data_IF_472206498289
#
_entry.id   IF_472206498289
#
_cell.length_a   1.000
_cell.length_b   1.000
_cell.length_c   1.000
_cell.angle_alpha   90.00
_cell.angle_beta   90.00
_cell.angle_gamma   90.00
#
_symmetry.space_group_name_H-M   'P 1'
#
loop_
_entity.id
_entity.type
_entity.pdbx_description
1 polymer ?
#
# COMPACT_ATOMS: atom_id res chain seq x y z
N UNK A 1 42.80 -11.06 -1.58
CA UNK A 1 42.21 -10.24 -2.56
C UNK A 1 41.07 -9.37 -1.84
N UNK A 2 41.30 -8.51 -1.20
CA UNK A 2 40.19 -7.74 -0.50
C UNK A 2 40.99 -6.05 -0.74
N UNK A 3 41.99 -5.79 -0.95
CA UNK A 3 42.34 -3.88 -1.20
C UNK A 3 42.17 -3.40 -2.57
N UNK A 4 41.79 -3.75 -3.68
CA UNK A 4 40.90 -3.25 -4.60
C UNK A 4 39.89 -2.60 -5.05
N UNK A 5 39.18 -2.77 -3.82
CA UNK A 5 38.06 -2.45 -3.97
C UNK A 5 37.53 -0.83 -3.83
N UNK A 6 38.93 -0.19 -3.39
CA UNK A 6 39.09 1.34 -2.82
C UNK A 6 38.98 2.12 -3.57
N UNK A 7 39.24 1.71 -5.18
CA UNK A 7 39.77 2.64 -6.26
C UNK A 7 38.73 2.73 -7.59
N UNK A 8 38.04 1.80 -7.21
CA UNK A 8 36.05 1.66 -8.44
C UNK A 8 36.40 3.30 -8.39
N UNK A 9 36.59 4.68 -8.64
CA UNK A 9 36.57 5.67 -9.06
C UNK A 9 34.64 5.67 -9.77
N UNK A 10 33.74 5.90 -9.21
CA UNK A 10 32.26 6.61 -9.67
C UNK A 10 32.49 6.33 -11.52
N UNK A 11 32.40 5.11 -11.92
CA UNK A 11 31.91 4.94 -13.01
C UNK A 11 30.44 5.72 -12.98
N UNK A 12 30.21 6.37 -14.06
CA UNK A 12 29.18 7.78 -13.86
C UNK A 12 27.99 6.35 -14.26
N UNK A 13 26.72 5.79 -13.20
CA UNK A 13 25.89 4.97 -13.60
C UNK A 13 25.41 5.56 -14.84
N UNK A 14 25.49 4.05 -15.78
CA UNK A 14 24.81 4.61 -17.29
C UNK A 14 23.99 5.38 -17.30
N UNK A 15 23.51 6.10 -18.14
CA UNK A 15 22.10 7.26 -18.09
C UNK A 15 20.49 5.48 -18.21
N UNK A 16 20.99 4.63 -18.90
CA UNK A 16 19.72 3.96 -18.88
C UNK A 16 19.78 3.23 -17.23
N UNK A 17 20.41 3.32 -16.32
CA UNK A 17 20.20 2.82 -15.09
C UNK A 17 19.58 3.82 -14.06
N UNK A 18 20.22 5.02 -14.10
CA UNK A 18 19.15 6.17 -13.31
C UNK A 18 17.37 6.34 -14.36
N UNK A 19 17.45 5.93 -15.38
CA UNK A 19 16.16 6.37 -16.11
C UNK A 19 15.71 4.79 -15.62
N UNK A 20 16.14 3.48 -16.10
CA UNK A 20 15.14 2.64 -14.80
C UNK A 20 14.73 2.62 -12.92
N UNK A 21 15.92 3.06 -12.65
CA UNK A 21 15.03 3.91 -11.29
C UNK A 21 14.23 4.33 -11.10
N UNK A 22 14.14 5.76 -11.62
CA UNK A 22 13.14 6.43 -11.62
C UNK A 22 11.68 5.88 -11.91
N UNK A 23 11.85 5.06 -13.02
CA UNK A 23 10.90 4.43 -13.83
C UNK A 23 10.06 3.37 -12.99
N UNK A 24 11.13 2.73 -12.30
CA UNK A 24 10.40 2.04 -11.17
C UNK A 24 10.00 2.26 -9.65
N UNK A 25 10.12 3.51 -9.31
CA UNK A 25 9.81 4.88 -8.54
C UNK A 25 8.30 5.30 -8.87
N UNK A 26 8.31 5.49 -10.17
CA UNK A 26 7.31 6.30 -10.94
C UNK A 26 6.12 5.22 -10.88
N UNK A 27 6.02 3.85 -11.66
CA UNK A 27 5.24 2.75 -11.47
C UNK A 27 4.66 2.14 -10.59
N UNK A 28 5.79 1.84 -9.29
CA UNK A 28 5.46 1.52 -7.77
C UNK A 28 4.86 2.17 -7.00
N UNK A 29 5.31 3.23 -6.38
CA UNK A 29 5.21 4.51 -5.65
C UNK A 29 3.88 5.21 -6.32
N UNK A 30 3.82 5.93 -7.24
CA UNK A 30 3.05 7.06 -7.74
C UNK A 30 2.04 6.89 -8.30
N UNK A 31 2.75 6.05 -9.32
CA UNK A 31 1.16 5.71 -9.95
C UNK A 31 -0.12 4.69 -9.20
N UNK A 32 0.10 3.66 -8.41
CA UNK A 32 -0.89 3.37 -7.25
C UNK A 32 -1.38 4.15 -6.58
N UNK A 33 -0.42 4.93 -5.63
CA UNK A 33 -0.85 6.19 -4.93
C UNK A 33 -1.99 6.85 -5.54
N UNK A 34 -1.85 6.89 -7.31
CA UNK A 34 -2.69 8.28 -7.47
C UNK A 34 -3.96 6.87 -8.39
N UNK A 35 -4.10 6.14 -8.21
CA UNK A 35 -5.27 4.69 -8.39
C UNK A 35 -5.82 4.98 -6.76
N UNK A 36 -4.95 5.06 -6.32
CA UNK A 36 -5.48 4.78 -4.70
C UNK A 36 -6.46 6.16 -4.30
N UNK A 37 -5.93 7.19 -5.02
CA UNK A 37 -6.04 8.63 -4.93
C UNK A 37 -7.78 8.70 -5.26
N UNK A 38 -7.47 8.61 -6.57
CA UNK A 38 -8.65 8.58 -7.73
C UNK A 38 -9.89 7.61 -7.55
N UNK A 39 -9.81 6.19 -7.47
CA UNK A 39 -10.81 5.50 -7.33
C UNK A 39 -10.93 5.19 -5.97
N UNK A 40 -10.09 4.70 -4.98
CA UNK A 40 -10.08 4.29 -4.13
C UNK A 40 -10.63 5.54 -3.01
N UNK A 41 -10.81 6.37 -3.08
CA UNK A 41 -11.78 7.24 -2.37
C UNK A 41 -13.08 7.62 -2.43
N UNK A 42 -13.37 6.83 -3.53
CA UNK A 42 -15.08 6.30 -3.89
C UNK A 42 -15.72 5.43 -3.32
N UNK A 43 -14.34 4.52 -3.27
CA UNK A 43 -14.90 2.89 -2.94
C UNK A 43 -14.26 3.08 -1.25
N UNK A 44 -13.86 4.00 -0.53
CA UNK A 44 -13.63 3.69 0.70
C UNK A 44 -14.99 4.09 1.75
N UNK A 45 -15.34 5.51 0.99
CA UNK A 45 -16.61 6.33 1.69
C UNK A 45 -18.07 5.01 1.28
N UNK A 46 -17.99 4.38 0.26
CA UNK A 46 -19.07 3.36 0.47
C UNK A 46 -19.31 1.92 0.75
N UNK A 47 -17.31 1.35 1.22
CA UNK A 47 -17.42 0.81 2.24
C UNK A 47 -17.57 0.66 4.10
N UNK A 48 -16.96 2.07 3.76
CA UNK A 48 -16.80 2.03 5.43
C UNK A 48 -17.60 2.98 6.07
N UNK A 49 -18.80 3.78 5.72
CA UNK A 49 -19.74 4.13 6.07
C UNK A 49 -20.72 3.29 6.92
N UNK A 50 -20.94 3.48 8.64
CA UNK A 50 -21.63 2.57 9.17
C UNK A 50 -23.15 2.67 8.52
N UNK A 51 -23.55 4.07 8.98
CA UNK A 51 -24.99 4.36 8.02
C UNK A 51 -25.20 5.12 6.84
N UNK A 52 -26.51 5.36 6.64
CA UNK A 52 -26.58 5.97 5.13
C UNK A 52 -26.17 7.42 5.03
N UNK A 53 -26.52 8.53 6.23
CA UNK A 53 -26.25 9.36 6.99
C UNK A 53 -24.88 9.65 7.20
N UNK A 54 -23.53 8.93 7.40
CA UNK A 54 -22.27 9.71 7.87
C UNK A 54 -21.90 9.11 5.64
N UNK A 55 -22.64 8.08 5.28
CA UNK A 55 -22.06 7.91 3.95
C UNK A 55 -22.41 9.21 3.01
N UNK A 56 -23.41 9.86 2.77
CA UNK A 56 -24.03 11.12 2.50
C UNK A 56 -22.86 12.48 2.76
N UNK A 57 -23.11 12.87 4.34
CA UNK A 57 -22.19 13.76 4.75
C UNK A 57 -20.75 13.65 4.22
N UNK A 58 -20.10 12.78 4.51
CA UNK A 58 -18.89 12.27 4.16
C UNK A 58 -18.70 12.48 2.77
N UNK A 59 -19.58 12.05 1.30
CA UNK A 59 -19.69 12.37 0.44
C UNK A 59 -19.49 13.66 -0.08
N UNK A 60 -20.54 14.76 0.67
CA UNK A 60 -20.78 16.01 0.49
C UNK A 60 -19.27 16.76 0.67
N UNK A 61 -18.90 16.37 1.72
CA UNK A 61 -17.26 17.13 2.70
C UNK A 61 -16.13 16.62 1.43
N UNK A 62 -16.60 15.33 0.75
CA UNK A 62 -16.05 15.24 -0.50
C UNK A 62 -15.34 15.76 -1.89
N UNK A 63 -16.85 16.25 -2.13
CA UNK A 63 -17.55 16.94 -2.91
C UNK A 63 -17.27 18.38 -3.07
N UNK A 64 -17.63 18.77 -1.80
CA UNK A 64 -17.03 20.30 -1.35
C UNK A 64 -15.35 20.66 -1.10
N UNK A 65 -14.42 19.83 -1.05
CA UNK A 65 -13.08 19.21 -1.67
C UNK A 65 -12.31 19.08 -2.96
N UNK A 66 -13.47 19.51 -3.89
CA UNK A 66 -12.52 19.17 -5.09
C UNK A 66 -11.17 19.29 -5.57
N UNK A 67 -11.08 20.57 -5.04
CA UNK A 67 -9.56 20.89 -5.10
C UNK A 67 -8.55 20.58 -4.35
N UNK A 68 -8.54 19.70 -3.39
CA UNK A 68 -7.47 18.90 -2.76
C UNK A 68 -6.92 17.67 -3.35
N UNK A 69 -7.62 16.88 -4.25
CA UNK A 69 -7.02 16.00 -5.18
C UNK A 69 -6.08 16.52 -5.92
N UNK A 70 -6.15 17.35 -6.33
CA UNK A 70 -5.16 18.07 -7.65
C UNK A 70 -4.00 18.39 -7.09
N UNK A 71 -4.31 18.80 -5.41
CA UNK A 71 -3.29 19.88 -4.69
C UNK A 71 -2.44 18.69 -4.49
N UNK A 72 -2.74 17.58 -3.72
CA UNK A 72 -2.51 16.61 -3.51
C UNK A 72 -1.27 15.54 -4.74
N UNK A 73 -2.23 15.79 -5.58
CA UNK A 73 -1.53 14.87 -6.89
C UNK A 73 -0.49 15.76 -7.51
N UNK A 74 -0.18 17.16 -7.37
CA UNK A 74 0.83 18.26 -7.56
C UNK A 74 1.72 18.19 -6.80
N UNK A 75 1.51 17.89 -5.62
CA UNK A 75 2.41 17.51 -4.56
C UNK A 75 3.22 16.02 -5.21
N UNK A 76 2.25 15.21 -4.98
CA UNK A 76 3.16 13.67 -5.59
C UNK A 76 3.89 13.99 -6.80
N UNK A 77 3.49 14.46 -7.66
CA UNK A 77 4.14 15.24 -9.13
C UNK A 77 5.55 15.77 -9.05
N UNK A 78 5.08 16.79 -8.02
CA UNK A 78 7.04 17.66 -7.58
C UNK A 78 7.29 16.45 -7.20
N UNK A 79 7.16 15.55 -6.11
CA UNK A 79 7.93 14.39 -5.09
C UNK A 79 8.72 13.52 -6.36
N UNK A 80 7.83 13.22 -7.22
CA UNK A 80 8.88 12.32 -8.05
C UNK A 80 9.47 13.30 -9.22
N UNK A 81 9.04 14.53 -9.54
CA UNK A 81 10.25 15.26 -10.22
C UNK A 81 11.76 15.67 -9.61
N UNK A 82 11.23 15.78 -8.18
CA UNK A 82 12.52 15.68 -7.25
C UNK A 82 13.02 14.46 -7.18
N UNK A 83 12.72 13.27 -7.38
CA UNK A 83 13.34 12.56 -7.41
C UNK A 83 14.18 11.58 -8.95
N UNK A 84 13.31 11.91 -10.09
CA UNK A 84 14.08 12.00 -10.78
C UNK A 84 15.21 12.63 -11.43
N UNK A 85 15.11 14.10 -10.81
CA UNK A 85 16.06 14.96 -10.84
C UNK A 85 17.36 14.40 -9.38
N UNK A 86 17.03 13.76 -8.82
CA UNK A 86 17.79 13.59 -7.99
C UNK A 86 18.67 12.16 -8.35
N UNK A 87 18.21 11.31 -9.35
CA UNK A 87 18.56 9.98 -10.25
C UNK A 87 19.43 10.24 -11.09
N UNK A 88 18.98 11.34 -11.98
CA UNK A 88 20.11 12.25 -13.13
C UNK A 88 21.01 12.70 -12.87
N UNK A 89 21.19 13.31 -11.29
CA UNK A 89 22.54 13.94 -10.49
C UNK A 89 23.09 12.55 -10.06
N UNK A 90 22.90 11.81 -9.99
CA UNK A 90 23.59 10.11 -9.66
C UNK A 90 23.46 10.05 -8.16
N UNK A 91 22.34 10.62 -7.44
CA UNK A 91 22.04 10.52 -6.01
C UNK A 91 21.42 9.20 -5.98
N UNK A 92 22.18 8.62 -4.80
CA UNK A 92 21.52 7.37 -4.47
C UNK A 92 20.38 7.37 -3.48
N UNK A 93 19.61 6.58 -3.16
CA UNK A 93 17.78 6.42 -2.32
C UNK A 93 18.24 6.90 -1.01
N UNK A 94 19.75 7.28 -0.56
CA UNK A 94 20.23 7.72 0.69
C UNK A 94 20.07 9.46 0.09
N UNK A 95 19.93 9.99 -0.83
CA UNK A 95 20.53 10.92 -1.33
C UNK A 95 19.14 12.62 -0.91
N UNK A 96 19.47 13.27 -0.27
CA UNK A 96 18.37 14.27 0.26
C UNK A 96 17.34 14.81 -0.64
N UNK A 97 17.82 14.87 -2.03
CA UNK A 97 16.75 15.11 -2.53
C UNK A 97 15.90 13.96 -3.24
N UNK A 98 16.20 13.04 -2.78
CA UNK A 98 14.91 11.53 -3.47
C UNK A 98 14.47 11.18 -2.12
N UNK A 99 14.90 11.69 -0.38
CA UNK A 99 14.40 11.74 0.30
C UNK A 99 13.43 12.91 0.87
N UNK A 100 13.58 14.17 0.33
CA UNK A 100 12.53 15.24 0.19
C UNK A 100 11.50 14.93 -0.87
N UNK A 101 11.89 14.45 -1.97
CA UNK A 101 10.46 13.75 -3.01
C UNK A 101 9.74 13.07 -1.97
N UNK A 102 10.00 11.87 -1.85
CA UNK A 102 9.77 10.77 -0.54
C UNK A 102 8.81 11.48 0.15
N UNK A 103 9.40 12.37 0.85
CA UNK A 103 8.55 13.21 2.31
C UNK A 103 7.56 13.91 1.45
N UNK A 104 7.65 14.72 0.86
CA UNK A 104 6.87 15.50 -0.22
C UNK A 104 5.48 14.54 -0.26
N UNK A 105 5.83 13.04 -1.08
CA UNK A 105 5.16 12.45 -0.97
C UNK A 105 4.10 11.82 0.16
N UNK A 106 5.02 11.35 0.88
CA UNK A 106 4.30 10.55 1.82
C UNK A 106 3.17 12.14 2.89
N UNK A 107 3.92 13.03 2.74
CA UNK A 107 2.93 14.09 3.80
C UNK A 107 1.96 14.05 2.77
N UNK A 108 1.46 14.15 1.36
CA UNK A 108 0.50 14.31 0.70
C UNK A 108 -0.53 13.27 0.74
N UNK A 109 0.37 12.31 0.58
CA UNK A 109 -0.78 11.17 1.19
C UNK A 109 -1.02 11.15 2.13
N UNK A 110 -0.36 11.29 3.49
CA UNK A 110 -1.11 11.71 5.16
C UNK A 110 -2.20 12.08 4.90
N UNK A 111 -1.72 13.62 4.52
CA UNK A 111 -2.77 14.66 4.19
C UNK A 111 -4.44 14.02 3.56
N UNK A 112 -4.26 13.62 2.82
CA UNK A 112 -5.26 12.75 2.04
C UNK A 112 -6.25 11.72 2.69
N UNK A 113 -5.41 11.16 3.31
CA UNK A 113 -5.38 9.52 4.27
C UNK A 113 -6.61 10.42 5.13
N UNK A 114 -5.64 11.27 6.53
CA UNK A 114 -6.10 11.56 7.33
C UNK A 114 -7.58 12.41 6.94
N UNK A 115 -7.74 13.08 6.59
CA UNK A 115 -9.05 14.25 6.21
C UNK A 115 -9.62 14.02 4.90
N UNK A 116 -9.48 13.19 4.25
CA UNK A 116 -10.10 13.32 3.05
C UNK A 116 -10.59 10.94 3.39
N UNK A 117 -9.74 10.73 3.72
CA UNK A 117 -10.09 8.84 4.13
C UNK A 117 -10.76 8.71 5.54
N UNK A 118 -10.49 10.31 6.42
CA UNK A 118 -10.82 9.96 7.86
C UNK A 118 -9.93 8.86 8.77
N UNK A 119 -9.05 8.32 8.09
CA UNK A 119 -8.68 6.83 8.47
C UNK A 119 -8.45 7.16 10.60
N UNK A 120 -8.92 8.30 10.75
CA UNK A 120 -8.24 8.68 12.50
C UNK A 120 -9.56 8.26 13.08
N UNK A 121 -10.65 8.22 12.45
CA UNK A 121 -11.82 7.72 12.74
C UNK A 121 -12.54 6.20 12.64
N UNK A 122 -12.08 5.11 13.40
CA UNK A 122 -12.17 4.06 13.93
C UNK A 122 -13.74 3.87 13.83
N UNK A 123 -14.25 4.32 12.79
CA UNK A 123 -16.24 3.40 12.71
C UNK A 123 -16.16 2.50 12.21
N UNK A 124 -14.93 1.63 11.72
CA UNK A 124 -14.79 0.23 10.95
C UNK A 124 -14.82 -0.79 12.30
N UNK A 125 -16.23 -1.33 12.60
CA UNK A 125 -16.44 -2.09 13.33
C UNK A 125 -16.18 -3.89 12.86
N UNK A 126 -15.93 -3.53 11.00
CA UNK A 126 -16.18 -4.83 10.38
C UNK A 126 -15.11 -5.48 9.88
N UNK A 127 -14.64 -6.72 10.00
CA UNK A 127 -13.21 -7.33 9.21
C UNK A 127 -12.76 -6.63 8.11
N UNK A 128 -13.87 -6.44 7.21
CA UNK A 128 -13.52 -5.94 5.91
C UNK A 128 -13.01 -4.15 5.77
N UNK A 129 -13.77 -3.77 6.79
CA UNK A 129 -13.87 -2.34 6.97
C UNK A 129 -11.82 -2.07 7.96
N UNK A 130 -12.12 -3.02 8.90
CA UNK A 130 -11.00 -3.30 9.20
C UNK A 130 -9.06 -3.33 8.82
N UNK A 131 -9.52 -4.42 7.74
CA UNK A 131 -8.67 -4.87 7.10
C UNK A 131 -8.20 -3.30 5.98
N UNK A 132 -9.22 -2.71 5.07
CA UNK A 132 -9.23 -1.60 4.65
C UNK A 132 -8.53 -0.34 5.77
N UNK A 133 -8.93 -0.24 6.79
CA UNK A 133 -8.68 0.76 8.03
C UNK A 133 -6.72 0.30 7.78
N UNK A 134 -6.43 -0.98 8.02
CA UNK A 134 -5.05 -1.21 8.73
C UNK A 134 -4.15 -0.89 7.19
N UNK A 135 -4.75 -1.66 5.92
CA UNK A 135 -4.26 -1.21 4.49
C UNK A 135 -3.85 0.31 4.22
N UNK A 136 -4.48 1.18 4.57
CA UNK A 136 -4.17 2.54 4.51
C UNK A 136 -2.79 3.02 5.54
N UNK A 137 -3.24 2.19 6.73
CA UNK A 137 -2.26 2.56 7.43
C UNK A 137 -0.43 2.20 7.10
N UNK A 138 -0.70 0.78 6.41
CA UNK A 138 0.91 0.46 5.94
C UNK A 138 1.37 0.68 4.73
N UNK A 139 -0.16 1.25 3.88
CA UNK A 139 1.14 1.90 3.12
C UNK A 139 1.08 3.21 3.53
N UNK A 140 0.16 3.98 4.45
CA UNK A 140 1.33 5.21 4.73
C UNK A 140 2.37 4.67 5.21
N UNK A 141 2.97 4.10 6.10
CA UNK A 141 4.11 3.54 6.87
C UNK A 141 5.01 3.17 5.67
N UNK A 142 4.96 2.18 5.06
CA UNK A 142 5.66 2.36 3.34
C UNK A 142 5.89 3.54 3.04
N UNK A 143 5.01 4.49 2.47
CA UNK A 143 5.74 5.74 1.61
C UNK A 143 6.30 6.47 2.60
N UNK A 144 6.21 6.97 4.04
CA UNK A 144 6.99 7.24 5.25
C UNK A 144 8.34 7.00 5.42
N UNK A 145 8.46 5.40 5.42
CA UNK A 145 9.69 4.77 5.28
C UNK A 145 10.85 5.35 4.45
N UNK A 146 10.46 5.66 3.40
CA UNK A 146 11.26 5.95 2.35
C UNK A 146 12.09 7.36 2.75
N UNK A 147 11.36 7.94 3.07
CA UNK A 147 12.07 9.73 3.77
C UNK A 147 12.81 9.46 4.86
N UNK A 148 12.39 8.18 5.74
CA UNK A 148 13.56 8.26 6.86
C UNK A 148 14.19 7.11 6.35
N UNK A 149 14.74 6.29 5.56
CA UNK A 149 15.71 4.63 6.06
C UNK A 149 16.11 4.96 5.16
N UNK A 150 16.17 5.34 3.52
CA UNK A 150 17.28 5.62 2.86
C UNK A 150 17.63 4.20 2.21
N UNK A 151 18.48 4.01 2.40
CA UNK A 151 18.94 2.46 1.41
C UNK A 151 18.23 1.30 2.03
N UNK A 152 17.54 1.19 3.00
CA UNK A 152 16.60 -0.17 3.69
C UNK A 152 15.23 0.42 3.49
N UNK A 153 14.95 1.41 2.65
CA UNK A 153 13.13 1.85 2.51
C UNK A 153 13.16 0.47 1.50
N UNK A 154 13.32 -0.20 0.79
CA UNK A 154 12.74 -1.44 -0.04
C UNK A 154 12.50 -2.18 0.92
N UNK A 155 13.04 -2.81 1.90
CA UNK A 155 12.71 -3.73 3.12
C UNK A 155 11.41 -2.99 3.41
N UNK A 156 11.14 -1.70 3.86
CA UNK A 156 9.90 -1.45 4.20
C UNK A 156 8.69 -0.68 3.34
N UNK A 157 8.99 -1.15 2.03
CA UNK A 157 8.11 -0.84 1.01
C UNK A 157 7.58 -2.37 1.06
N UNK A 158 7.69 -3.29 1.16
CA UNK A 158 6.74 -4.38 1.28
C UNK A 158 5.45 -3.97 2.37
N UNK A 159 5.75 -2.87 3.39
CA UNK A 159 4.22 -2.58 4.26
C UNK A 159 3.22 -2.31 3.00
N UNK A 160 3.90 -1.21 2.27
CA UNK A 160 2.96 -0.60 0.98
C UNK A 160 2.46 -2.06 0.24
N UNK A 161 3.42 -2.66 -0.33
CA UNK A 161 2.84 -3.72 -1.65
C UNK A 161 2.02 -4.87 -0.69
N UNK A 162 2.86 -5.11 0.32
CA UNK A 162 1.90 -6.59 0.98
C UNK A 162 0.65 -6.41 1.89
N UNK A 163 1.21 -5.97 2.96
CA UNK A 163 0.27 -5.35 4.06
C UNK A 163 -0.83 -4.12 3.61
N UNK A 164 -0.40 -3.11 2.81
CA UNK A 164 -1.24 -1.82 2.12
C UNK A 164 -1.99 -2.67 0.92
N UNK A 165 -1.09 -2.30 -0.30
CA UNK A 165 -1.92 -2.62 -1.44
C UNK A 165 -2.78 -4.16 -1.80
N UNK A 166 -2.00 -5.32 -1.54
CA UNK A 166 -2.55 -6.20 -1.65
C UNK A 166 -3.65 -6.67 -0.29
N UNK A 167 -3.39 -6.23 0.68
CA UNK A 167 -4.87 -6.45 2.06
C UNK A 167 -5.85 -5.27 1.47
N UNK A 168 -5.58 -4.45 0.95
CA UNK A 168 -6.78 -3.22 0.52
C UNK A 168 -7.48 -3.86 -1.11
N UNK A 169 -6.63 -4.44 -2.13
CA UNK A 169 -7.10 -5.30 -3.17
C UNK A 169 -8.50 -6.52 -2.47
N UNK A 170 -7.55 -7.71 -1.55
CA UNK A 170 -8.67 -8.38 -1.28
C UNK A 170 -9.84 -7.79 -0.09
N UNK A 171 -10.05 -6.54 0.38
CA UNK A 171 -10.50 -6.13 1.11
C UNK A 171 -11.75 -5.55 0.33
N UNK A 172 -11.75 -5.17 -1.11
CA UNK A 172 -12.54 -4.30 -2.39
C UNK A 172 -13.21 -5.95 -2.84
N UNK A 173 -12.17 -6.79 -3.28
CA UNK A 173 -12.77 -7.74 -3.82
C UNK A 173 -13.33 -8.54 -3.21
N UNK A 174 -13.13 -8.67 -1.88
CA UNK A 174 -14.19 -9.44 -0.86
C UNK A 174 -15.87 -8.90 -0.99
N UNK A 175 -15.68 -7.52 -1.03
CA UNK A 175 -16.56 -6.42 -0.97
C UNK A 175 -17.28 -7.01 -2.29
N UNK A 176 -16.86 -6.74 -3.48
CA UNK A 176 -17.59 -6.85 -4.88
C UNK A 176 -17.91 -8.59 -4.74
N UNK A 177 -17.16 -9.27 -4.21
CA UNK A 177 -18.05 -11.16 -4.47
C UNK A 177 -18.88 -11.10 -3.59
N UNK A 178 -19.16 -10.40 -2.59
CA UNK A 178 -20.18 -10.89 -1.74
C UNK A 178 -21.28 -9.74 -2.34
N UNK A 179 -21.22 -8.76 -2.95
CA UNK A 179 -22.39 -7.71 -3.30
C UNK A 179 -22.75 -8.27 -4.60
N UNK A 180 -22.14 -9.01 -5.66
CA UNK A 180 -22.93 -9.84 -6.76
C UNK A 180 -22.87 -11.39 -6.50
N UNK A 181 -22.57 -12.09 -5.35
CA UNK A 181 -23.02 -13.07 -5.49
C UNK A 181 -23.94 -13.46 -4.40
N UNK A 182 -24.79 -12.73 -3.96
CA UNK A 182 -26.25 -12.91 -3.49
C UNK A 182 -25.99 -13.27 -1.89
N UNK A 183 -25.00 -12.98 -1.68
CA UNK A 183 -24.19 -13.25 0.02
C UNK A 183 -25.16 -12.89 0.70
N UNK A 184 -25.44 -12.97 2.20
CA UNK A 184 -25.76 -11.93 2.98
C UNK A 184 -24.65 -11.15 3.26
N UNK A 185 -24.80 -9.86 4.30
CA UNK A 185 -23.88 -8.69 3.88
C UNK A 185 -23.72 -9.06 5.40
N UNK A 186 -24.34 -9.26 6.12
CA UNK A 186 -24.04 -10.07 7.77
C UNK A 186 -22.73 -10.95 7.72
N UNK A 187 -22.75 -11.65 6.82
CA UNK A 187 -22.00 -12.86 6.91
C UNK A 187 -20.05 -11.91 6.97
N UNK A 188 -20.33 -10.91 6.40
CA UNK A 188 -18.96 -9.86 6.11
C UNK A 188 -18.29 -9.60 8.06
N UNK A 189 -19.48 -9.57 8.50
CA UNK A 189 -18.88 -9.27 10.29
C UNK A 189 -18.26 -10.33 11.25
N UNK A 190 -18.94 -11.47 10.40
CA UNK A 190 -18.51 -12.68 11.82
C UNK A 190 -17.41 -13.88 10.81
N UNK A 191 -16.75 -13.51 10.20
CA UNK A 191 -16.25 -14.52 9.38
C UNK A 191 -14.76 -14.06 9.63
N UNK A 192 -14.39 -15.55 10.64
CA UNK A 192 -13.43 -15.13 10.87
C UNK A 192 -11.75 -15.39 10.20
N UNK A 193 -12.32 -16.49 8.89
CA UNK A 193 -11.59 -16.35 7.59
C UNK A 193 -10.90 -15.09 7.14
N UNK A 194 -11.67 -13.76 7.67
CA UNK A 194 -11.54 -12.69 7.61
C UNK A 194 -10.40 -11.84 8.04
N UNK A 195 -10.65 -12.03 9.04
CA UNK A 195 -9.09 -11.81 10.60
C UNK A 195 -7.90 -12.54 9.97
N UNK A 196 -8.27 -13.79 9.73
CA UNK A 196 -6.76 -14.98 9.82
C UNK A 196 -6.50 -14.13 8.01
N UNK A 197 -7.25 -13.58 7.07
CA UNK A 197 -6.29 -13.42 5.94
C UNK A 197 -5.59 -11.66 6.43
N UNK A 198 -6.05 -10.99 7.01
CA UNK A 198 -5.39 -9.51 7.58
C UNK A 198 -4.44 -9.63 8.42
N UNK A 199 -4.59 -10.86 9.15
CA UNK A 199 -3.26 -11.31 10.34
C UNK A 199 -2.09 -11.54 9.87
N UNK A 200 -2.29 -12.73 8.74
CA UNK A 200 -1.37 -13.29 7.11
C UNK A 200 -0.44 -12.04 6.89
N UNK A 201 -1.77 -11.09 5.87
CA UNK A 201 -0.75 -9.67 5.34
C UNK A 201 -0.06 -9.30 5.73
N UNK A 202 -0.90 -8.62 7.10
CA UNK A 202 0.48 -7.90 7.87
C UNK A 202 1.58 -8.52 8.34
N UNK A 203 1.07 -9.93 9.25
CA UNK A 203 2.64 -10.39 9.88
C UNK A 203 3.36 -10.53 8.36
N UNK A 204 2.94 -10.49 6.93
CA UNK A 204 3.66 -10.78 5.72
C UNK A 204 4.71 -9.92 5.87
N UNK A 205 4.03 -8.25 5.50
CA UNK A 205 4.38 -7.38 5.00
C UNK A 205 5.76 -7.00 6.36
N UNK A 206 5.38 -7.45 8.02
CA UNK A 206 6.16 -6.93 9.18
C UNK A 206 7.41 -7.64 9.37
N UNK A 207 7.39 -9.07 8.91
CA UNK A 207 8.20 -10.08 8.68
C UNK A 207 9.42 -9.71 7.75
N UNK A 208 8.57 -9.28 6.36
CA UNK A 208 9.66 -8.76 5.52
C UNK A 208 10.43 -7.54 5.87
N UNK A 209 9.87 -6.49 6.35
CA UNK A 209 9.98 -5.42 6.77
C UNK A 209 11.53 -5.42 7.85
N UNK A 210 10.90 -6.20 8.75
CA UNK A 210 12.33 -6.86 9.63
C UNK A 210 13.61 -7.27 9.34
N UNK A 211 13.11 -7.95 8.04
CA UNK A 211 13.98 -8.95 7.87
C UNK A 211 15.85 -8.08 7.41
N UNK A 212 16.04 -6.47 7.04
CA UNK A 212 16.63 -6.00 7.67
C UNK A 212 18.06 -6.07 9.20
N UNK A 213 16.90 -6.10 9.92
CA UNK A 213 17.38 -5.89 11.23
C UNK A 213 17.99 -7.44 11.84
N UNK A 214 18.13 -8.83 10.90
CA UNK A 214 18.34 -10.12 11.78
C UNK A 214 19.14 -10.32 10.15
N UNK A 215 20.68 -9.86 10.50
CA UNK A 215 21.24 -10.41 9.01
C UNK A 215 21.32 -12.30 8.71
N UNK A 216 21.87 -12.88 9.92
CA UNK A 216 22.08 -13.93 10.53
C UNK A 216 20.91 -14.93 9.96
N UNK A 217 19.30 -14.53 10.33
CA UNK A 217 18.46 -15.16 9.69
C UNK A 217 17.55 -14.90 8.42
N UNK A 218 17.87 -13.96 7.88
CA UNK A 218 17.74 -13.16 6.60
C UNK A 218 17.08 -13.54 5.52
N UNK A 219 17.54 -14.81 5.04
CA UNK A 219 16.75 -15.43 4.33
C UNK A 219 15.48 -16.44 4.84
N UNK A 220 15.89 -16.72 6.27
CA UNK A 220 14.13 -17.18 6.95
C UNK A 220 13.22 -16.92 6.87
N UNK A 221 13.34 -15.17 7.14
CA UNK A 221 12.73 -14.66 7.22
C UNK A 221 11.67 -14.01 5.66
N UNK A 222 13.24 -13.76 4.59
CA UNK A 222 12.07 -13.52 3.52
C UNK A 222 11.40 -14.90 3.12
N UNK A 223 12.16 -16.38 3.50
CA UNK A 223 10.90 -17.34 2.67
C UNK A 223 9.37 -17.30 4.30
N UNK A 224 9.63 -17.49 5.34
CA UNK A 224 8.73 -16.99 5.77
C UNK A 224 7.63 -15.65 5.81
N UNK A 225 8.05 -14.66 5.66
CA UNK A 225 7.23 -13.39 5.05
C UNK A 225 6.14 -13.64 3.52
N UNK A 226 6.84 -14.62 2.10
CA UNK A 226 6.52 -15.58 1.64
C UNK A 226 5.77 -16.58 1.72
N UNK A 227 5.60 -17.11 2.49
CA UNK A 227 4.77 -18.39 3.10
C UNK A 227 3.46 -17.76 3.76
N UNK A 228 3.86 -16.92 4.61
CA UNK A 228 2.64 -16.39 5.18
C UNK A 228 1.40 -15.12 4.13
N UNK A 229 2.28 -14.67 3.11
CA UNK A 229 1.43 -14.10 2.23
C UNK A 229 0.83 -15.19 0.94
N UNK A 230 1.57 -16.03 0.65
CA UNK A 230 0.70 -17.40 0.16
C UNK A 230 -0.40 -18.20 0.61
N UNK A 231 -0.64 -18.48 1.80
CA UNK A 231 -1.05 -18.84 3.10
C UNK A 231 -2.58 -17.75 3.22
N UNK A 232 -1.78 -16.33 3.26
CA UNK A 232 -3.08 -15.72 3.49
C UNK A 232 -3.95 -15.35 1.73
N UNK A 233 -3.14 -15.24 0.55
CA UNK A 233 -4.02 -15.90 -1.07
C UNK A 233 -4.06 -16.87 -0.86
N UNK A 234 -4.31 -17.77 -0.35
CA UNK A 234 -5.16 -19.44 -0.33
C UNK A 234 -6.50 -19.61 0.29
N UNK A 235 -5.45 -18.69 1.75
CA UNK A 235 -7.10 -18.71 2.64
C UNK A 235 -8.87 -17.99 1.69
N UNK A 236 -8.17 -16.76 1.45
CA UNK A 236 -8.95 -16.36 0.71
C UNK A 236 -9.93 -16.74 -0.55
N UNK A 237 -8.52 -17.27 -0.94
CA UNK A 237 -9.40 -17.92 -2.76
C UNK A 237 -10.41 -18.81 -1.93
N UNK A 238 -10.02 -19.99 -1.49
CA UNK A 238 -10.59 -20.95 -1.21
C UNK A 238 -11.94 -20.82 -0.39
N UNK A 239 -12.03 -19.25 0.44
CA UNK A 239 -13.64 -19.31 0.92
C UNK A 239 -14.49 -18.28 0.50
N UNK A 240 -13.36 -17.51 -0.77
CA UNK A 240 -14.53 -16.33 -1.34
C UNK A 240 -14.63 -16.61 -2.99
N UNK A 241 -13.33 -17.45 -3.27
CA UNK A 241 -13.66 -17.89 -4.94
C UNK A 241 -14.49 -18.93 -5.34
N UNK A 242 -13.88 -19.80 -4.39
CA UNK A 242 -14.16 -21.59 -4.23
C UNK A 242 -15.19 -21.33 -4.41
N UNK A 243 -15.93 -20.73 -2.96
CA UNK A 243 -17.72 -20.48 -2.90
C UNK A 243 -18.63 -19.90 -3.94
N UNK A 244 -18.23 -18.69 -4.62
CA UNK A 244 -18.60 -17.37 -5.50
C UNK A 244 -19.05 -19.04 -7.00
N UNK A 245 -18.04 -20.30 -7.14
CA UNK A 245 -18.13 -20.66 -8.29
C UNK A 245 -18.88 -22.20 -8.45
N UNK A 246 -19.14 -22.64 -7.04
CA UNK A 246 -19.83 -23.78 -6.36
C UNK A 246 -21.26 -23.36 -6.50
N UNK A 247 -21.79 -22.01 -5.63
CA UNK A 247 -22.81 -21.20 -6.10
C UNK A 247 -23.45 -21.11 -7.02
N UNK A 248 -22.39 -20.89 -8.17
CA UNK A 248 -22.91 -20.00 -10.31
C UNK A 248 -23.56 -21.85 -10.24
N UNK A 249 -22.67 -22.93 -9.96
CA UNK A 249 -23.55 -24.29 -10.42
C UNK A 249 -24.79 -24.81 -10.49
N UNK A 250 -25.14 -24.14 -9.36
CA UNK A 250 -26.51 -24.63 -8.94
C UNK A 250 -27.44 -23.61 -9.05
N UNK A 251 -27.41 -22.59 -10.36
CA UNK A 251 -28.28 -22.06 -11.11
C UNK A 251 -28.35 -22.18 -12.22
#
# INVERSE_FOLDING_TARGET
ILILTGLSGTLAESPSAAFLSAGRTALFYYSISWIVLGAGSRIAVTIQSANFEDRNDWRRNLEAMRWQPMVVSLCMALGLALEIVAAVLGQDRSGWLVRTGAAISALAMAFWFLFAFRIYSNTFRRAISTGIWLALWMMLIGLLSRSITGSTSVHWAHLFFASGLALLTLSVMTRVVLAHGRWDLGSENRSPSLWIVIILLIGAGATRASAHLLPQSYLNHLGYAAFLFVLAVLVWCLRFLYSTVVQSSKQ
#
